data_IF_521164161606
#
_entry.id   IF_521164161606
#
_cell.length_a   1.000
_cell.length_b   1.000
_cell.length_c   1.000
_cell.angle_alpha   90.00
_cell.angle_beta   90.00
_cell.angle_gamma   90.00
#
_symmetry.space_group_name_H-M   'P 1'
#
loop_
_entity.id
_entity.type
_entity.pdbx_description
1 polymer ?
#
# COMPACT_ATOMS: atom_id res chain seq x y z
N UNK A 1 -20.11 44.14 -44.57
CA UNK A 1 -20.33 44.03 -43.50
C UNK A 1 -19.69 43.20 -42.27
N UNK A 2 -18.99 43.76 -41.45
CA UNK A 2 -17.53 43.22 -40.79
C UNK A 2 -17.56 42.73 -39.56
N UNK A 3 -17.39 41.48 -39.47
CA UNK A 3 -17.73 40.66 -38.07
C UNK A 3 -16.17 41.51 -36.77
N UNK A 4 -16.41 41.93 -35.99
CA UNK A 4 -15.41 42.48 -35.10
C UNK A 4 -16.20 42.18 -33.44
N UNK A 5 -16.17 41.16 -33.12
CA UNK A 5 -16.07 40.33 -31.88
C UNK A 5 -14.65 40.61 -30.65
N UNK A 6 -14.19 41.22 -30.07
CA UNK A 6 -13.64 41.88 -29.20
C UNK A 6 -12.44 40.65 -28.45
N UNK A 7 -11.26 40.91 -28.41
CA UNK A 7 -10.33 39.90 -28.38
C UNK A 7 -10.17 40.42 -26.87
N UNK A 8 -9.95 39.08 -26.11
CA UNK A 8 -9.13 39.39 -24.31
C UNK A 8 -8.02 40.03 -24.33
N UNK A 9 -8.00 41.28 -24.07
CA UNK A 9 -6.78 41.70 -24.13
C UNK A 9 -6.36 41.52 -22.07
N UNK A 10 -4.93 40.98 -22.37
CA UNK A 10 -4.12 40.11 -20.88
C UNK A 10 -3.71 41.88 -20.55
N UNK A 11 -4.98 42.01 -19.56
CA UNK A 11 -4.41 43.20 -18.96
C UNK A 11 -3.13 42.57 -17.76
N UNK A 12 -1.85 43.43 -17.90
CA UNK A 12 -1.00 43.09 -17.48
C UNK A 12 -0.70 43.65 -15.64
N UNK A 13 -0.81 42.61 -14.44
CA UNK A 13 -0.82 42.62 -13.11
C UNK A 13 0.01 42.72 -12.35
N UNK A 14 1.07 42.77 -13.17
CA UNK A 14 2.39 42.68 -12.26
C UNK A 14 2.33 44.55 -11.54
N UNK A 15 1.76 45.73 -12.17
CA UNK A 15 1.70 46.68 -11.94
C UNK A 15 0.94 47.34 -10.53
N UNK A 16 -0.48 46.39 -10.49
CA UNK A 16 -1.12 46.73 -9.63
C UNK A 16 -0.70 46.57 -7.99
N UNK A 17 -1.49 47.23 -7.21
CA UNK A 17 -1.48 46.88 -6.01
C UNK A 17 -2.61 45.23 -5.39
N UNK A 18 -2.46 45.06 -4.22
CA UNK A 18 -3.09 43.85 -3.94
C UNK A 18 -4.37 43.94 -4.04
N UNK A 19 -5.02 45.06 -3.51
CA UNK A 19 -6.44 45.41 -3.14
C UNK A 19 -6.76 45.53 -4.36
N UNK A 20 -6.33 46.04 -6.11
CA UNK A 20 -6.62 46.28 -6.92
C UNK A 20 -6.74 44.85 -7.68
N UNK A 21 -6.02 43.87 -7.28
CA UNK A 21 -6.33 42.81 -7.43
C UNK A 21 -7.12 41.71 -7.41
N UNK A 22 -7.54 41.99 -6.00
CA UNK A 22 -8.52 41.36 -5.21
C UNK A 22 -10.08 41.85 -5.50
N UNK A 23 -9.88 42.85 -6.07
CA UNK A 23 -11.53 43.99 -6.57
C UNK A 23 -11.88 42.88 -7.77
N UNK A 24 -10.86 43.12 -9.06
CA UNK A 24 -10.45 42.71 -10.23
C UNK A 24 -10.82 41.10 -10.20
N UNK A 25 -10.71 39.92 -9.42
CA UNK A 25 -11.03 38.65 -8.66
C UNK A 25 -12.34 38.86 -8.22
N UNK A 26 -13.27 39.53 -7.71
CA UNK A 26 -14.39 39.75 -6.87
C UNK A 26 -15.24 39.94 -7.83
N UNK A 27 -14.60 41.18 -8.87
CA UNK A 27 -15.98 40.98 -10.18
C UNK A 27 -15.88 40.28 -11.47
N UNK A 28 -14.76 39.02 -10.94
CA UNK A 28 -14.42 37.97 -11.92
C UNK A 28 -15.58 36.81 -11.73
N UNK A 29 -15.53 36.94 -10.00
CA UNK A 29 -16.01 35.52 -9.52
C UNK A 29 -17.75 35.93 -9.33
N UNK A 30 -17.94 36.97 -9.09
CA UNK A 30 -18.95 37.59 -9.88
C UNK A 30 -20.41 37.52 -11.14
N UNK A 31 -18.83 37.53 -11.81
CA UNK A 31 -19.80 37.05 -13.26
C UNK A 31 -19.62 35.54 -13.71
N UNK A 32 -19.40 34.74 -12.82
CA UNK A 32 -19.33 33.44 -12.89
C UNK A 32 -20.69 32.60 -12.25
N UNK A 33 -21.19 33.43 -11.19
CA UNK A 33 -22.30 32.92 -10.81
C UNK A 33 -23.62 33.03 -11.20
N UNK A 34 -23.32 33.82 -12.45
CA UNK A 34 -24.99 33.55 -13.40
C UNK A 34 -25.03 32.52 -14.85
N UNK A 35 -25.18 31.38 -14.53
CA UNK A 35 -25.13 30.29 -15.31
C UNK A 35 -26.71 30.56 -15.23
N UNK A 36 -27.22 30.38 -17.10
CA UNK A 36 -28.68 30.63 -17.44
C UNK A 36 -29.54 29.54 -16.48
N UNK A 37 -30.54 29.89 -16.44
CA UNK A 37 -31.97 28.74 -16.49
C UNK A 37 -31.90 27.91 -16.86
N UNK A 38 -32.22 26.47 -16.37
CA UNK A 38 -32.83 25.46 -16.88
C UNK A 38 -34.10 25.32 -16.76
N UNK A 39 -35.00 25.06 -17.76
CA UNK A 39 -36.10 24.72 -18.08
C UNK A 39 -36.96 24.18 -17.36
N UNK A 40 -37.78 24.63 -16.16
CA UNK A 40 -38.28 23.67 -15.02
C UNK A 40 -39.70 22.73 -16.24
N UNK A 41 -39.46 21.89 -15.65
CA UNK A 41 -40.24 20.25 -16.41
C UNK A 41 -41.66 20.58 -15.35
N UNK A 42 -42.76 20.97 -15.78
CA UNK A 42 -44.08 20.83 -15.51
C UNK A 42 -43.94 19.17 -14.01
N UNK A 43 -44.62 19.64 -12.59
CA UNK A 43 -44.87 19.32 -11.58
C UNK A 43 -46.32 18.40 -12.11
N UNK A 44 -46.48 17.10 -12.12
CA UNK A 44 -48.47 17.00 -12.04
C UNK A 44 -48.06 15.47 -12.39
N UNK A 45 -47.49 14.37 -11.19
CA UNK A 45 -48.31 13.69 -10.85
C UNK A 45 -47.82 12.71 -9.75
N UNK A 46 -48.29 12.77 -8.65
CA UNK A 46 -47.92 12.04 -7.11
C UNK A 46 -47.77 10.27 -7.67
N UNK A 47 -46.39 10.05 -6.90
CA UNK A 47 -46.54 8.41 -7.07
C UNK A 47 -45.57 8.55 -5.11
N UNK A 48 -45.71 7.38 -4.47
CA UNK A 48 -46.08 7.52 -2.80
C UNK A 48 -43.94 7.26 -2.84
N UNK A 49 -43.34 8.65 -2.71
CA UNK A 49 -41.97 7.72 -2.14
C UNK A 49 -41.85 7.01 -0.90
N UNK A 50 -41.65 5.62 -0.72
CA UNK A 50 -41.78 5.24 0.65
C UNK A 50 -40.02 4.59 0.17
N UNK A 51 -38.95 4.92 0.75
CA UNK A 51 -38.08 4.22 1.12
C UNK A 51 -37.10 3.47 0.73
N UNK A 52 -36.06 3.60 -0.13
CA UNK A 52 -35.41 3.17 -0.77
C UNK A 52 -33.97 3.77 -0.95
N UNK A 53 -32.75 4.19 0.35
CA UNK A 53 -32.03 4.75 0.43
C UNK A 53 -30.65 3.97 0.66
N UNK A 54 -30.95 2.54 0.10
CA UNK A 54 -30.54 1.39 0.68
C UNK A 54 -29.79 0.57 -1.11
N UNK A 55 -29.09 1.17 -1.78
CA UNK A 55 -28.39 0.58 -3.03
C UNK A 55 -27.31 1.02 -4.06
N UNK A 56 -27.87 2.45 -3.91
CA UNK A 56 -26.53 3.29 -4.68
C UNK A 56 -25.05 3.21 -5.04
N UNK A 57 -24.68 3.37 -3.51
CA UNK A 57 -23.32 3.11 -3.05
C UNK A 57 -22.53 1.69 -3.07
N UNK A 58 -23.89 0.74 -2.68
CA UNK A 58 -23.65 -0.26 -2.71
C UNK A 58 -23.37 -1.10 -4.46
N UNK A 59 -23.92 -0.69 -5.10
CA UNK A 59 -23.94 -1.05 -6.34
C UNK A 59 -23.00 -0.60 -7.38
N UNK A 60 -22.36 0.60 -6.89
CA UNK A 60 -21.39 1.20 -7.58
C UNK A 60 -19.76 0.57 -6.69
N UNK A 61 -19.73 0.11 -5.79
CA UNK A 61 -18.62 -0.33 -4.81
C UNK A 61 -18.61 -1.80 -5.48
N UNK A 62 -19.96 -2.62 -5.54
CA UNK A 62 -19.82 -4.08 -6.48
C UNK A 62 -19.18 -4.30 -7.39
N UNK A 63 -19.75 -3.22 -8.40
CA UNK A 63 -18.94 -2.64 -9.50
C UNK A 63 -17.41 -2.85 -9.89
N UNK A 64 -16.96 -1.78 -8.89
CA UNK A 64 -15.44 -1.46 -8.89
C UNK A 64 -14.56 -2.76 -8.32
N UNK A 65 -15.42 -3.37 -7.31
CA UNK A 65 -14.80 -4.85 -6.97
C UNK A 65 -14.94 -5.71 -7.89
N UNK A 66 -15.69 -5.69 -9.03
CA UNK A 66 -15.42 -6.54 -10.43
C UNK A 66 -14.35 -6.50 -10.78
N UNK A 67 -13.85 -5.63 -10.56
CA UNK A 67 -13.00 -4.64 -11.91
C UNK A 67 -11.96 -4.59 -11.48
N UNK A 68 -11.47 -4.87 -10.05
CA UNK A 68 -9.90 -4.81 -9.70
C UNK A 68 -9.16 -6.38 -9.93
N UNK A 69 -8.30 -6.35 -11.41
CA UNK A 69 -8.03 -7.69 -11.23
C UNK A 69 -7.09 -7.70 -9.89
N UNK A 70 -6.89 -9.12 -9.37
CA UNK A 70 -6.27 -9.81 -8.21
C UNK A 70 -5.14 -10.41 -8.95
N UNK A 71 -3.76 -10.26 -7.90
CA UNK A 71 -2.80 -11.20 -7.59
C UNK A 71 -3.03 -12.15 -6.86
N UNK A 72 -3.65 -13.49 -7.28
CA UNK A 72 -4.61 -14.73 -6.25
C UNK A 72 -2.73 -14.75 -5.54
N UNK A 73 -3.40 -15.14 -3.86
CA UNK A 73 -2.63 -15.47 -2.93
C UNK A 73 -3.00 -16.88 -2.82
N UNK A 74 -1.91 -17.89 -2.16
CA UNK A 74 -2.44 -19.19 -1.77
C UNK A 74 -2.73 -19.33 -0.54
N UNK A 75 -4.05 -20.04 0.39
CA UNK A 75 -4.10 -20.65 1.60
C UNK A 75 -4.67 -19.56 2.25
N UNK A 76 -4.17 -19.67 3.49
CA UNK A 76 -4.77 -18.44 4.44
C UNK A 76 -4.53 -17.36 4.30
N UNK A 77 -3.66 -16.81 3.47
CA UNK A 77 -2.93 -15.25 3.28
C UNK A 77 -4.01 -15.01 2.33
N UNK A 78 -4.17 -15.41 1.40
CA UNK A 78 -5.25 -15.83 0.69
C UNK A 78 -6.99 -14.94 0.80
N UNK A 79 -7.48 -16.21 1.98
CA UNK A 79 -8.25 -16.11 2.55
C UNK A 79 -8.74 -15.10 3.77
N UNK A 80 -7.21 -13.95 4.47
CA UNK A 80 -7.66 -12.97 5.17
C UNK A 80 -8.10 -11.96 4.39
N UNK A 81 -8.04 -12.28 2.86
CA UNK A 81 -7.91 -10.82 1.95
C UNK A 81 -9.51 -11.12 1.32
N UNK A 82 -10.15 -10.14 1.41
CA UNK A 82 -11.76 -10.06 1.01
C UNK A 82 -11.63 -10.20 -0.52
N UNK A 83 -10.69 -10.55 -1.39
CA UNK A 83 -10.23 -10.48 -2.98
C UNK A 83 -9.65 -12.04 -3.17
N UNK A 84 -9.25 -12.55 -2.21
CA UNK A 84 -8.50 -13.73 -2.46
C UNK A 84 -7.11 -13.26 -2.63
N UNK A 85 -6.37 -12.45 -2.95
CA UNK A 85 -5.28 -11.94 -3.22
C UNK A 85 -4.80 -10.32 -2.99
N UNK A 86 -3.37 -10.23 -3.58
CA UNK A 86 -3.32 -8.28 -3.22
C UNK A 86 -4.19 -7.69 -4.61
N UNK A 87 -4.87 -6.82 -4.22
CA UNK A 87 -5.41 -5.89 -5.61
C UNK A 87 -4.31 -5.75 -6.48
N UNK A 88 -4.34 -5.57 -7.83
CA UNK A 88 -3.71 -5.19 -8.96
C UNK A 88 -4.33 -3.90 -9.26
N UNK A 89 -3.43 -3.00 -9.70
CA UNK A 89 -3.87 -1.69 -9.77
C UNK A 89 -3.71 -0.83 -8.57
N UNK A 90 -3.65 -1.13 -7.53
CA UNK A 90 -3.89 -0.30 -6.25
C UNK A 90 -2.83 -0.66 -5.08
N UNK A 91 -2.35 -0.12 -4.60
CA UNK A 91 -1.44 0.03 -3.50
C UNK A 91 -1.80 -1.03 -1.91
N UNK A 92 -1.13 -1.76 -1.97
CA UNK A 92 -1.20 -2.67 -0.51
C UNK A 92 -0.71 -2.34 0.78
N UNK A 93 -0.62 -1.81 1.91
CA UNK A 93 0.37 -1.85 2.88
C UNK A 93 0.70 -2.81 3.56
N UNK A 94 1.72 -3.36 4.26
CA UNK A 94 1.80 -4.47 5.14
C UNK A 94 3.27 -3.59 6.01
N UNK A 95 3.19 -4.29 7.50
CA UNK A 95 3.34 -4.39 8.18
C UNK A 95 5.31 -4.75 8.18
N UNK A 96 6.35 -3.97 8.66
CA UNK A 96 7.86 -4.61 7.96
C UNK A 96 8.10 -5.57 9.05
N UNK A 97 7.65 -6.98 8.22
CA UNK A 97 7.50 -8.11 8.86
C UNK A 97 8.55 -9.28 7.55
N UNK A 98 10.12 -9.04 7.69
CA UNK A 98 10.26 -9.74 6.80
C UNK A 98 10.64 -11.02 5.78
N UNK A 99 9.65 -12.00 7.52
CA UNK A 99 8.77 -13.33 7.46
C UNK A 99 7.61 -13.15 6.50
N UNK A 100 6.74 -12.29 6.81
CA UNK A 100 5.61 -12.37 5.81
C UNK A 100 6.23 -11.88 4.13
N UNK A 101 6.83 -11.26 4.32
CA UNK A 101 7.53 -10.68 2.64
C UNK A 101 8.02 -11.93 2.21
N UNK A 102 9.12 -12.81 2.67
CA UNK A 102 9.96 -13.67 1.92
C UNK A 102 8.63 -14.91 1.24
N UNK A 103 7.91 -15.30 2.36
CA UNK A 103 6.57 -16.33 1.70
C UNK A 103 5.57 -15.55 0.91
N UNK A 104 5.53 -13.81 0.59
CA UNK A 104 3.97 -13.32 -0.43
C UNK A 104 5.24 -13.63 -1.64
N UNK A 105 6.44 -13.34 -1.47
CA UNK A 105 7.60 -13.70 -2.93
C UNK A 105 7.82 -15.07 -2.99
N UNK A 106 7.66 -15.53 -2.61
CA UNK A 106 7.60 -17.29 -2.19
C UNK A 106 6.31 -17.67 -3.44
N UNK A 107 4.85 -17.61 -2.87
CA UNK A 107 3.94 -17.87 -3.34
C UNK A 107 4.01 -17.05 -4.45
N UNK A 108 4.12 -15.86 -4.91
CA UNK A 108 4.06 -15.11 -6.09
C UNK A 108 5.35 -15.85 -7.18
N UNK A 109 6.26 -16.40 -7.01
CA UNK A 109 7.47 -16.18 -7.92
C UNK A 109 6.97 -18.18 -8.07
N UNK A 110 6.70 -18.85 -7.18
CA UNK A 110 6.12 -20.09 -7.39
C UNK A 110 4.88 -20.28 -8.30
N UNK A 111 4.24 -19.39 -8.24
CA UNK A 111 2.84 -19.12 -9.54
C UNK A 111 3.44 -18.51 -10.86
N UNK A 112 4.76 -18.30 -11.12
CA UNK A 112 5.56 -18.19 -12.24
C UNK A 112 5.09 -16.45 -12.57
N UNK A 113 5.22 -15.55 -11.38
CA UNK A 113 4.71 -14.14 -11.45
C UNK A 113 6.36 -13.83 -11.15
N UNK A 114 6.63 -12.45 -11.93
CA UNK A 114 7.86 -11.55 -11.42
C UNK A 114 7.21 -10.79 -10.19
N UNK A 115 8.70 -10.65 -9.84
CA UNK A 115 8.23 -9.59 -8.70
C UNK A 115 9.47 -8.63 -8.41
N UNK A 116 9.78 -7.89 -8.39
CA UNK A 116 10.55 -6.85 -7.97
C UNK A 116 10.34 -6.31 -6.44
N UNK A 117 11.73 -6.13 -5.92
CA UNK A 117 11.95 -5.51 -4.19
C UNK A 117 12.85 -4.31 -4.77
N UNK A 118 12.59 -3.42 -4.02
CA UNK A 118 13.04 -2.02 -3.87
C UNK A 118 13.15 -1.30 -2.13
N UNK A 119 15.00 -1.62 -2.06
CA UNK A 119 14.92 -1.24 -0.50
C UNK A 119 15.38 -2.29 0.18
N UNK A 120 15.05 -3.98 -0.03
CA UNK A 120 14.95 -4.56 0.66
C UNK A 120 16.21 -5.58 0.39
N UNK A 121 17.41 -4.96 0.37
CA UNK A 121 18.26 -6.23 0.02
C UNK A 121 19.06 -6.99 0.57
N UNK A 122 18.78 -6.77 1.89
CA UNK A 122 19.26 -7.56 3.22
C UNK A 122 17.85 -9.11 3.48
N UNK A 123 17.31 -9.33 2.58
CA UNK A 123 16.29 -10.22 2.93
C UNK A 123 16.95 -11.40 2.86
N UNK A 124 16.24 -12.48 3.69
CA UNK A 124 16.89 -14.24 3.47
C UNK A 124 16.64 -14.82 2.17
N UNK A 125 17.16 -14.51 1.01
CA UNK A 125 16.70 -15.06 0.25
C UNK A 125 16.55 -16.46 0.14
N UNK A 126 17.40 -17.22 0.79
CA UNK A 126 17.29 -18.43 0.51
C UNK A 126 16.12 -19.20 1.07
N UNK A 127 15.31 -18.35 2.31
CA UNK A 127 14.25 -18.41 2.91
C UNK A 127 12.83 -18.85 1.86
N UNK A 128 12.81 -18.04 0.37
CA UNK A 128 12.27 -18.11 -0.47
C UNK A 128 12.16 -19.10 -1.29
N UNK A 129 13.42 -19.38 -1.39
CA UNK A 129 13.74 -20.63 -2.31
C UNK A 129 12.90 -22.00 -1.16
N UNK A 130 13.56 -21.91 0.53
CA UNK A 130 12.92 -23.17 0.67
C UNK A 130 11.51 -22.95 0.97
N UNK A 131 10.54 -22.04 0.50
CA UNK A 131 9.28 -21.84 1.11
C UNK A 131 9.23 -22.36 -0.91
N UNK A 132 9.86 -22.67 -1.71
CA UNK A 132 8.89 -23.20 -2.96
C UNK A 132 8.91 -22.19 -3.77
N UNK A 133 9.48 -20.82 -3.87
CA UNK A 133 9.56 -19.56 -4.48
C UNK A 133 11.06 -19.91 -5.86
N UNK A 134 10.83 -19.30 -6.95
CA UNK A 134 11.95 -19.33 -7.79
C UNK A 134 12.28 -17.86 -7.64
N UNK A 135 13.95 -17.97 -7.32
CA UNK A 135 14.20 -16.91 -7.14
C UNK A 135 14.93 -16.37 -8.47
N UNK A 136 14.61 -16.97 -9.63
CA UNK A 136 14.80 -16.65 -11.20
C UNK A 136 13.64 -15.71 -11.52
N UNK A 137 12.87 -15.75 -11.20
CA UNK A 137 11.69 -14.42 -11.27
C UNK A 137 12.16 -13.52 -10.46
N UNK A 138 12.96 -12.97 -9.51
CA UNK A 138 12.81 -11.94 -8.59
C UNK A 138 13.84 -11.06 -8.52
N UNK A 139 13.76 -9.50 -9.51
CA UNK A 139 14.75 -8.52 -9.44
C UNK A 139 14.54 -7.78 -8.24
N UNK A 140 15.80 -7.71 -7.35
CA UNK A 140 16.18 -7.01 -6.35
C UNK A 140 16.73 -5.68 -6.89
N UNK A 141 16.20 -4.45 -6.15
CA UNK A 141 17.14 -3.07 -6.92
C UNK A 141 17.85 -2.54 -5.52
N UNK A 142 18.83 -2.43 -5.04
CA UNK A 142 19.09 -1.66 -3.85
C UNK A 142 19.33 -0.12 -4.39
N UNK A 143 18.57 0.34 -3.48
CA UNK A 143 18.66 2.20 -3.53
C UNK A 143 18.76 2.48 -2.33
N UNK A 144 20.25 3.09 -2.61
CA UNK A 144 20.69 3.52 -1.28
C UNK A 144 20.66 4.82 -0.63
N UNK A 145 19.93 5.29 0.44
CA UNK A 145 19.51 6.30 0.96
C UNK A 145 20.10 7.68 0.45
N UNK A 146 19.35 8.56 0.22
CA UNK A 146 19.71 9.99 -0.13
C UNK A 146 20.36 10.50 1.38
N UNK A 147 20.69 9.78 2.34
CA UNK A 147 21.10 10.48 3.19
C UNK A 147 22.67 9.90 3.64
N UNK A 148 23.43 11.38 3.00
CA UNK A 148 25.24 11.72 3.82
C UNK A 148 25.81 10.36 2.69
N UNK A 149 25.71 9.37 2.86
CA UNK A 149 26.52 8.65 1.60
C UNK A 149 26.30 8.38 0.43
N UNK A 150 25.49 8.72 -0.03
CA UNK A 150 24.63 8.54 -1.42
C UNK A 150 25.00 8.56 -2.50
N UNK A 151 25.10 7.60 -3.29
CA UNK A 151 25.88 7.95 -5.06
C UNK A 151 24.79 9.31 -5.21
N UNK A 152 25.65 10.38 -5.77
CA UNK A 152 24.82 11.49 -6.54
C UNK A 152 24.27 11.39 -8.00
N UNK A 153 24.70 9.57 -8.16
CA UNK A 153 23.90 9.81 -9.29
C UNK A 153 23.11 8.24 -9.31
N UNK A 154 22.72 8.12 -7.94
CA UNK A 154 21.83 6.77 -7.56
C UNK A 154 20.05 7.37 -8.22
N UNK A 155 19.53 6.32 -8.65
CA UNK A 155 18.23 6.41 -9.33
C UNK A 155 17.40 6.65 -8.27
N UNK A 156 16.47 8.01 -8.48
CA UNK A 156 15.69 8.53 -7.51
C UNK A 156 14.35 7.06 -7.18
N UNK A 157 14.05 6.19 -6.12
CA UNK A 157 13.54 5.35 -5.72
C UNK A 157 12.28 5.05 -6.45
N UNK A 158 11.04 6.08 -6.65
CA UNK A 158 9.83 6.29 -6.36
C UNK A 158 9.94 6.28 -8.38
N UNK A 159 10.88 6.47 -8.85
CA UNK A 159 11.33 6.93 -10.13
C UNK A 159 11.34 5.10 -10.96
N UNK A 160 12.15 4.77 -10.13
CA UNK A 160 12.56 3.08 -10.37
C UNK A 160 11.22 2.18 -10.21
N UNK A 161 10.44 2.51 -9.15
CA UNK A 161 9.31 1.99 -8.51
C UNK A 161 8.30 2.14 -9.90
N UNK A 162 8.36 3.46 -10.26
CA UNK A 162 7.40 3.42 -11.06
C UNK A 162 7.61 3.17 -12.92
N UNK A 163 8.66 2.58 -13.02
CA UNK A 163 9.23 1.61 -14.33
C UNK A 163 9.04 0.54 -13.95
N UNK A 164 9.62 -0.11 -12.63
CA UNK A 164 8.76 -1.48 -12.69
C UNK A 164 7.53 -1.98 -12.35
N UNK A 165 6.76 -1.13 -11.78
CA UNK A 165 5.28 -1.36 -11.84
C UNK A 165 4.97 -1.62 -13.61
N UNK A 166 5.61 -1.26 -14.66
CA UNK A 166 5.24 -1.49 -15.96
C UNK A 166 4.95 -2.85 -16.40
N UNK A 167 5.98 -3.52 -15.86
CA UNK A 167 6.21 -5.00 -16.15
C UNK A 167 6.48 -6.22 -15.38
N UNK A 168 6.03 -5.79 -13.90
CA UNK A 168 6.12 -6.22 -12.68
C UNK A 168 4.62 -6.81 -12.45
N UNK A 169 4.69 -8.43 -11.76
CA UNK A 169 3.00 -8.53 -11.43
C UNK A 169 2.97 -8.23 -10.13
N UNK A 170 4.06 -8.27 -9.14
CA UNK A 170 4.49 -7.43 -8.09
C UNK A 170 5.73 -6.84 -7.68
N UNK A 171 5.50 -5.48 -7.32
CA UNK A 171 6.69 -4.51 -6.74
C UNK A 171 6.55 -4.23 -5.18
N UNK A 172 7.49 -4.77 -4.59
CA UNK A 172 8.19 -4.46 -3.40
C UNK A 172 8.07 -3.39 -3.01
N UNK A 173 8.04 -2.20 -2.78
CA UNK A 173 9.01 -0.89 -1.71
C UNK A 173 8.84 -0.63 -0.20
N UNK A 174 10.09 -0.95 0.03
CA UNK A 174 10.70 -0.37 1.55
C UNK A 174 11.36 0.46 1.06
N UNK A 175 10.28 1.55 2.10
CA UNK A 175 10.87 3.31 2.61
C UNK A 175 11.91 2.72 3.64
N UNK A 176 13.32 3.21 2.80
CA UNK A 176 14.70 3.33 3.26
C UNK A 176 14.92 4.86 4.23
N UNK A 177 14.02 4.17 5.52
CA UNK A 177 14.47 5.76 6.59
C UNK A 177 13.16 6.97 6.40
N UNK A 178 12.41 6.65 5.24
CA UNK A 178 11.41 7.75 4.95
C UNK A 178 10.23 6.98 5.45
N UNK A 179 9.77 7.52 6.58
CA UNK A 179 8.38 7.37 7.71
C UNK A 179 7.15 7.68 6.76
N UNK A 180 7.07 8.32 5.74
CA UNK A 180 5.94 8.71 4.68
C UNK A 180 6.41 9.65 3.53
N UNK A 181 5.11 8.67 2.49
CA UNK A 181 5.64 9.29 0.86
C UNK A 181 4.87 10.06 1.14
N UNK A 182 4.92 11.44 0.57
CA UNK A 182 3.99 12.47 0.25
C UNK A 182 2.99 12.53 -0.80
N UNK A 183 1.69 12.82 -0.75
CA UNK A 183 1.03 12.85 -1.98
C UNK A 183 1.25 12.90 -3.15
N UNK A 184 1.80 13.84 -3.53
CA UNK A 184 2.44 14.66 -4.61
C UNK A 184 3.53 13.89 -5.24
N UNK A 185 3.93 12.93 -4.73
CA UNK A 185 5.51 12.16 -4.89
C UNK A 185 4.80 10.44 -5.43
N UNK A 186 3.53 10.14 -4.43
CA UNK A 186 2.63 9.07 -5.08
C UNK A 186 1.98 8.76 -6.10
N UNK A 187 1.30 10.14 -5.99
CA UNK A 187 0.12 9.95 -7.25
C UNK A 187 0.92 9.56 -8.18
N UNK A 188 2.13 10.20 -9.34
CA UNK A 188 2.74 9.48 -10.77
C UNK A 188 2.68 8.19 -10.65
N UNK A 189 3.08 7.56 -9.51
CA UNK A 189 3.24 6.12 -9.45
C UNK A 189 2.10 5.55 -9.45
N UNK A 190 1.13 6.01 -8.85
CA UNK A 190 -0.21 5.39 -8.75
C UNK A 190 -0.81 5.23 -10.17
N UNK A 191 -0.36 6.32 -10.40
CA UNK A 191 -0.94 6.26 -12.08
C UNK A 191 -0.62 5.39 -13.07
N UNK A 192 0.85 5.09 -12.33
CA UNK A 192 1.40 3.78 -13.10
C UNK A 192 1.22 2.66 -12.82
N UNK A 193 0.87 2.37 -11.63
CA UNK A 193 0.04 1.29 -10.97
C UNK A 193 -1.35 0.83 -11.70
N UNK A 194 -2.17 1.89 -11.67
CA UNK A 194 -3.68 1.92 -11.95
C UNK A 194 -3.15 1.59 -13.41
N UNK A 195 -2.64 1.94 -14.58
CA UNK A 195 -2.52 1.36 -15.81
C UNK A 195 -1.73 0.17 -16.34
N UNK A 196 -1.16 -0.28 -15.40
CA UNK A 196 -0.57 -1.58 -14.77
C UNK A 196 -1.48 -2.21 -14.42
N UNK A 197 -1.18 -3.84 -14.75
CA UNK A 197 -1.21 -5.12 -14.02
C UNK A 197 -0.65 -5.74 -12.37
N UNK A 198 0.06 -4.40 -12.38
CA UNK A 198 1.20 -4.56 -10.75
C UNK A 198 0.09 -4.22 -9.93
N UNK A 199 0.64 -5.72 -8.91
CA UNK A 199 0.45 -4.92 -7.69
C UNK A 199 1.34 -4.51 -7.22
N UNK A 200 1.13 -3.53 -6.34
CA UNK A 200 1.95 -2.92 -5.27
C UNK A 200 1.88 -2.85 -3.80
N UNK A 201 2.89 -3.31 -3.09
CA UNK A 201 3.14 -3.75 -1.60
C UNK A 201 4.12 -2.64 -1.31
N UNK A 202 3.91 -1.78 -0.09
CA UNK A 202 4.41 -0.96 0.87
C UNK A 202 4.81 -1.38 1.81
N UNK A 203 6.05 -1.40 2.35
CA UNK A 203 6.56 -1.99 3.59
C UNK A 203 7.07 -0.64 4.46
N UNK A 204 7.35 -0.56 5.57
CA UNK A 204 7.91 0.79 6.42
C UNK A 204 8.24 1.70 6.47
N UNK A 205 6.82 2.08 5.10
CA UNK A 205 6.50 3.45 4.71
C UNK A 205 4.94 3.63 4.64
N UNK A 206 4.58 4.82 4.82
CA UNK A 206 3.47 5.36 5.30
C UNK A 206 2.81 5.81 3.70
N UNK A 207 2.29 4.91 2.80
CA UNK A 207 1.50 5.36 1.37
C UNK A 207 0.18 5.77 1.68
N UNK A 208 -0.15 7.20 0.51
CA UNK A 208 -1.93 7.32 0.40
C UNK A 208 -2.49 6.71 0.00
N UNK A 209 -3.70 6.36 0.38
CA UNK A 209 -4.58 5.73 -0.55
C UNK A 209 -4.54 4.37 -0.67
N UNK A 210 -4.24 3.42 0.14
CA UNK A 210 -3.60 1.92 0.21
C UNK A 210 -4.98 1.76 0.18
N UNK A 211 -6.06 0.54 -0.63
CA UNK A 211 -6.76 -0.24 -0.69
C UNK A 211 -6.70 -1.67 0.43
N UNK A 212 -5.45 -1.91 0.73
CA UNK A 212 -5.70 -3.24 2.00
C UNK A 212 -3.97 -2.79 2.56
N UNK A 213 -4.60 -3.30 4.02
CA UNK A 213 -3.41 -2.97 5.12
C UNK A 213 -3.06 -4.51 5.84
N UNK A 214 -1.81 -4.62 5.61
CA UNK A 214 -2.06 -6.20 6.13
C UNK A 214 -0.57 -6.12 7.57
N UNK A 215 -1.25 -6.36 8.68
CA UNK A 215 -0.37 -6.17 9.97
C UNK A 215 -0.23 -7.68 10.02
N UNK A 216 1.16 -7.35 10.46
CA UNK A 216 2.25 -8.75 10.40
C UNK A 216 3.11 -8.84 11.50
N UNK A 217 2.97 -9.99 12.45
CA UNK A 217 4.01 -10.22 13.72
C UNK A 217 4.01 -11.69 14.33
N UNK A 218 5.16 -11.86 14.24
CA UNK A 218 6.03 -13.01 14.75
C UNK A 218 5.78 -13.46 15.71
N UNK A 219 4.97 -14.56 16.18
CA UNK A 219 4.05 -14.78 17.49
C UNK A 219 4.38 -15.74 18.14
N UNK A 220 5.31 -16.80 17.23
CA UNK A 220 5.80 -18.26 18.26
C UNK A 220 6.92 -18.33 17.20
N UNK A 221 7.98 -19.09 17.68
CA UNK A 221 9.35 -20.41 16.83
C UNK A 221 8.75 -21.43 17.91
N UNK A 222 9.08 -22.19 16.62
CA UNK A 222 9.05 -23.52 16.58
C UNK A 222 10.23 -24.53 16.43
N UNK A 223 10.39 -25.60 16.82
CA UNK A 223 11.66 -26.75 16.83
C UNK A 223 13.11 -26.35 17.88
N UNK A 224 12.52 -25.54 18.71
CA UNK A 224 13.33 -24.95 20.46
C UNK A 224 12.83 -26.08 20.87
N UNK A 225 14.07 -26.98 21.82
CA UNK A 225 13.49 -27.64 22.72
C UNK A 225 13.74 -27.20 24.16
N UNK A 226 14.13 -27.78 25.28
CA UNK A 226 14.80 -26.97 26.65
C UNK A 226 15.89 -27.28 26.49
N UNK A 227 16.29 -26.04 26.60
CA UNK A 227 17.71 -25.21 26.39
C UNK A 227 18.60 -25.56 25.16
N UNK A 228 17.81 -26.64 24.14
CA UNK A 228 18.56 -27.06 22.79
C UNK A 228 17.95 -27.22 21.58
N UNK A 229 18.20 -27.20 20.54
CA UNK A 229 17.19 -27.39 19.45
C UNK A 229 17.83 -26.03 18.25
N UNK A 230 16.92 -26.17 17.01
CA UNK A 230 17.13 -25.68 15.73
C UNK A 230 15.71 -25.11 15.48
N UNK A 231 15.58 -23.28 15.13
CA UNK A 231 14.59 -23.18 14.48
C UNK A 231 13.90 -23.52 13.68
N UNK A 232 13.09 -24.51 13.47
CA UNK A 232 12.13 -25.17 12.44
C UNK A 232 11.18 -24.53 11.50
N UNK A 233 10.73 -23.66 12.13
CA UNK A 233 9.43 -22.99 11.97
C UNK A 233 8.97 -21.77 12.52
N UNK A 234 8.47 -20.77 12.35
CA UNK A 234 7.76 -19.75 12.94
C UNK A 234 5.96 -19.47 12.49
N UNK A 235 5.75 -18.80 13.77
CA UNK A 235 4.01 -18.62 13.40
C UNK A 235 4.24 -17.14 13.58
N UNK A 236 3.41 -16.39 12.04
CA UNK A 236 3.21 -14.89 12.26
C UNK A 236 1.49 -14.66 12.25
N UNK A 237 1.08 -13.75 13.41
CA UNK A 237 -0.23 -13.54 13.21
C UNK A 237 0.22 -12.25 12.46
N UNK A 238 -1.28 -12.33 11.52
CA UNK A 238 -1.90 -11.59 10.84
C UNK A 238 -3.14 -10.95 11.13
N UNK A 239 -3.14 -9.63 11.03
CA UNK A 239 -4.30 -8.85 10.18
C UNK A 239 -4.65 -8.06 9.39
N UNK A 240 -5.88 -8.62 8.38
CA UNK A 240 -5.97 -7.48 6.96
C UNK A 240 -7.05 -6.90 7.37
N UNK A 241 -6.75 -5.51 7.00
CA UNK A 241 -7.70 -4.41 6.72
C UNK A 241 -8.23 -4.04 5.42
N UNK A 242 -9.04 -4.34 5.06
CA UNK A 242 -9.91 -3.98 3.61
C UNK A 242 -10.77 -2.95 3.84
N UNK A 243 -11.42 -2.36 2.93
CA UNK A 243 -12.31 -0.94 3.23
C UNK A 243 -13.78 -1.58 2.91
N UNK A 244 -13.69 -2.99 2.92
CA UNK A 244 -15.46 -3.80 2.40
C UNK A 244 -15.59 -4.32 3.17
N UNK A 245 -14.49 -5.40 4.32
CA UNK A 245 -14.95 -5.85 5.38
C UNK A 245 -14.56 -5.77 6.71
N UNK A 246 -15.03 -6.43 7.70
CA UNK A 246 -14.70 -5.90 8.94
C UNK A 246 -12.60 -6.59 9.17
N UNK A 247 -11.82 -5.89 10.03
CA UNK A 247 -10.57 -6.54 10.26
C UNK A 247 -10.20 -8.16 10.14
N UNK A 248 -9.88 -8.94 9.15
CA UNK A 248 -9.82 -9.95 9.72
C UNK A 248 -8.51 -10.74 10.17
N UNK A 249 -8.37 -11.40 11.40
CA UNK A 249 -7.23 -12.14 11.98
C UNK A 249 -6.70 -13.93 11.19
N UNK A 250 -5.71 -13.78 11.54
CA UNK A 250 -5.22 -15.35 11.38
C UNK A 250 -3.85 -15.41 11.72
N UNK A 251 -3.51 -17.13 11.62
CA UNK A 251 -2.06 -17.40 11.88
C UNK A 251 -1.38 -18.09 11.24
N UNK A 252 -0.29 -17.90 10.71
CA UNK A 252 0.25 -18.59 9.57
C UNK A 252 1.31 -19.07 10.06
N UNK A 253 1.72 -20.67 10.06
CA UNK A 253 2.78 -21.59 10.18
C UNK A 253 3.62 -21.50 9.06
N UNK A 254 4.88 -21.14 9.02
CA UNK A 254 6.33 -21.14 7.72
C UNK A 254 6.98 -21.83 8.61
N UNK A 255 7.81 -23.19 7.68
CA UNK A 255 8.56 -24.03 7.88
C UNK A 255 7.99 -25.25 7.06
N UNK A 256 8.85 -26.46 7.33
CA UNK A 256 8.74 -27.67 6.99
C UNK A 256 7.50 -28.34 7.28
N UNK A 257 6.28 -27.82 6.38
CA UNK A 257 4.78 -28.20 6.49
C UNK A 257 3.86 -27.35 6.88
N UNK A 258 4.23 -26.01 6.12
CA UNK A 258 3.61 -25.09 6.38
C UNK A 258 1.67 -25.26 6.17
N UNK A 259 1.17 -24.97 7.18
CA UNK A 259 0.16 -25.04 6.98
C UNK A 259 -0.58 -23.47 7.66
N UNK A 260 -2.05 -23.08 7.47
CA UNK A 260 -2.16 -21.75 8.11
C UNK A 260 -3.53 -22.15 8.84
N UNK A 261 -4.00 -21.65 9.84
CA UNK A 261 -5.54 -21.59 10.74
C UNK A 261 -5.79 -20.46 11.28
N UNK A 262 -7.40 -20.31 10.30
CA UNK A 262 -7.92 -19.12 11.12
C UNK A 262 -7.71 -18.99 12.85
N UNK A 263 -7.71 -17.51 13.37
CA UNK A 263 -7.79 -17.43 15.17
C UNK A 263 -9.03 -17.25 14.95
N UNK A 264 -9.91 -18.66 15.62
CA UNK A 264 -11.25 -18.24 15.55
C UNK A 264 -11.06 -18.26 17.38
N UNK A 265 -11.48 -16.78 17.85
CA UNK A 265 -11.43 -16.78 19.14
C UNK A 265 -10.71 -16.83 19.97
N UNK A 266 -9.28 -16.48 20.22
CA UNK A 266 -8.03 -17.12 20.79
C UNK A 266 -7.97 -16.14 22.11
N UNK A 267 -9.14 -16.20 23.00
CA UNK A 267 -8.97 -15.57 24.19
C UNK A 267 -7.49 -15.06 24.70
N UNK A 268 -6.64 -13.77 24.82
CA UNK A 268 -5.23 -14.45 25.05
C UNK A 268 -4.79 -14.49 26.52
N UNK A 269 -4.43 -15.87 26.52
CA UNK A 269 -3.64 -16.30 27.21
C UNK A 269 -2.53 -15.24 27.34
N UNK A 270 -2.14 -14.89 28.74
CA UNK A 270 -1.38 -14.23 29.22
C UNK A 270 0.09 -13.73 27.99
N UNK A 271 0.04 -12.29 27.51
CA UNK A 271 1.11 -11.10 27.13
C UNK A 271 2.18 -12.09 28.46
N UNK A 272 3.25 -12.81 27.96
CA UNK A 272 4.36 -12.59 28.73
C UNK A 272 4.64 -10.72 28.23
N UNK A 273 4.68 -10.06 29.12
CA UNK A 273 5.07 -8.59 28.96
C UNK A 273 6.85 -9.01 28.75
N UNK A 274 7.26 -8.96 28.18
CA UNK A 274 8.72 -8.70 27.70
C UNK A 274 9.38 -7.34 27.05
N UNK A 275 7.74 -6.45 26.79
CA UNK A 275 8.23 -4.79 26.32
C UNK A 275 8.17 -4.14 27.44
N UNK A 276 9.19 -4.08 28.66
CA UNK A 276 9.49 -3.01 29.57
C UNK A 276 10.68 -3.52 30.18
N UNK A 277 11.91 -4.70 28.82
CA UNK A 277 12.71 -4.31 29.30
C UNK A 277 14.27 -3.90 28.42
N UNK A 278 13.61 -3.29 27.47
CA UNK A 278 14.68 -2.37 26.28
C UNK A 278 14.82 -1.00 27.03
N UNK A 279 15.34 -0.91 27.64
CA UNK A 279 15.90 0.25 28.22
C UNK A 279 17.17 0.26 29.11
N UNK A 280 18.07 0.23 28.80
CA UNK A 280 19.69 0.33 29.15
C UNK A 280 20.01 -1.18 28.43
N UNK A 281 20.69 -0.94 27.25
CA UNK A 281 21.89 -1.53 26.61
C UNK A 281 23.02 -0.41 26.71
N UNK A 282 23.60 -0.09 28.24
CA UNK A 282 25.17 0.65 27.80
C UNK A 282 25.86 0.44 26.72
N UNK A 283 26.09 0.89 25.68
CA UNK A 283 27.35 0.31 24.66
C UNK A 283 28.56 0.37 25.32
N UNK A 284 28.27 1.13 26.48
CA UNK A 284 29.83 1.40 27.08
C UNK A 284 30.91 0.02 28.08
N UNK A 285 29.87 -1.23 28.15
CA UNK A 285 30.03 -2.17 28.98
C UNK A 285 30.53 -2.90 28.45
N UNK A 286 31.06 -2.86 27.27
CA UNK A 286 32.04 -4.11 26.24
C UNK A 286 33.33 -3.74 26.25
N UNK A 287 34.04 -2.58 26.93
CA UNK A 287 35.40 -2.31 26.77
C UNK A 287 36.09 -2.96 27.87
N UNK A 288 35.75 -3.34 29.05
CA UNK A 288 36.20 -3.82 30.57
C UNK A 288 36.75 -5.50 30.51
N UNK A 289 36.71 -5.88 29.28
CA UNK A 289 37.08 -7.92 29.45
C UNK A 289 38.23 -7.84 27.66
N UNK A 290 39.12 -7.46 27.77
CA UNK A 290 40.00 -7.37 27.16
C UNK A 290 41.68 -7.39 28.33
#
# INVERSE_FOLDING_TARGET
MTQAGAGAVAADLTALSNDEKVEILRSRMAHLVSVPDYPQAKESDSLPYSGERRSHTEEKESFERSMLDVLSLQGPLGELTSLGGLPRGAATSIADCPTALVHIIAQVTAAGKHVAVIGLSDLLWAAVSDAGGDLSLIAVVDCPEATGNADINAPDPLSVLGVLCEGMDLVIYCGQGQADVPPSLARPVMSRVRSSRCALLVCGVRWPGVSLRIDATVSAFRGLGRGRGRIRGMSVDMRVEDRHRPPQRGQWHMGVGSFAQPIRHHRPTQTHHWRKSVKALDLNAVEAAV
#
